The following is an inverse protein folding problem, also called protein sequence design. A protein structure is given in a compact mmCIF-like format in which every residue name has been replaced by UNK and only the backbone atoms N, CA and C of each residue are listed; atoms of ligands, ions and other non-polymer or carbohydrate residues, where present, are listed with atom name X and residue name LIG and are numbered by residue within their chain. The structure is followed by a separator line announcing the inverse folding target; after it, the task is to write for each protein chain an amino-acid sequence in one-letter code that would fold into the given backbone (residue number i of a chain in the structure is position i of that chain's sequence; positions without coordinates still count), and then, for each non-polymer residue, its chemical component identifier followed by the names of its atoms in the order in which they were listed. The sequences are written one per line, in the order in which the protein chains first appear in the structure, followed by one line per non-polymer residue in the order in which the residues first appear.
data_IF_063019821087
#
_entry.id   IF_063019821087
#
_cell.length_a   1.000
_cell.length_b   1.000
_cell.length_c   1.000
_cell.angle_alpha   90.00
_cell.angle_beta   90.00
_cell.angle_gamma   90.00
#
_symmetry.space_group_name_H-M   'P 1'
#
loop_
_entity.id
_entity.type
_entity.pdbx_description
1 polymer ?
#
# COMPACT_ATOMS: atom_id res chain seq x y z
N UNK A 1 15.71 12.03 -16.74
CA UNK A 1 16.08 12.49 -15.49
C UNK A 1 15.40 12.36 -14.37
N UNK A 2 14.09 12.20 -14.82
CA UNK A 2 13.02 11.72 -13.68
C UNK A 2 12.96 10.21 -12.77
N UNK A 3 13.05 8.98 -14.09
CA UNK A 3 13.12 8.01 -13.13
C UNK A 3 13.89 7.39 -12.37
N UNK A 4 15.37 8.26 -12.16
CA UNK A 4 16.08 7.60 -10.26
C UNK A 4 15.53 7.41 -9.98
N UNK A 5 14.76 9.32 -9.62
CA UNK A 5 13.88 9.71 -8.15
C UNK A 5 12.33 9.04 -7.91
N UNK A 6 11.65 8.98 -8.74
CA UNK A 6 10.81 8.40 -8.92
C UNK A 6 10.83 6.58 -8.42
N UNK A 7 11.88 5.74 -9.06
CA UNK A 7 12.01 4.51 -8.16
C UNK A 7 12.69 4.61 -7.12
N UNK A 8 13.43 5.59 -6.53
CA UNK A 8 13.62 5.69 -5.45
C UNK A 8 12.20 6.19 -4.73
N UNK A 9 11.20 7.01 -4.83
CA UNK A 9 10.17 7.35 -4.21
C UNK A 9 9.35 6.30 -3.93
N UNK A 10 9.07 5.26 -5.44
CA UNK A 10 7.99 4.48 -5.50
C UNK A 10 8.90 2.75 -4.00
N UNK A 11 10.14 2.46 -4.63
CA UNK A 11 10.96 1.54 -3.69
C UNK A 11 11.08 1.65 -2.76
N UNK A 12 11.38 2.97 -1.93
CA UNK A 12 11.96 3.25 -0.17
C UNK A 12 10.67 4.02 -0.03
N UNK A 13 9.80 4.90 -0.60
CA UNK A 13 9.27 5.70 0.49
C UNK A 13 7.92 5.26 0.37
N UNK A 14 7.59 4.61 -0.83
CA UNK A 14 6.12 3.34 -0.83
C UNK A 14 6.12 2.06 -0.52
N UNK A 15 6.99 1.23 -1.29
CA UNK A 15 7.35 0.00 -0.62
C UNK A 15 8.14 -0.68 0.48
N UNK A 16 8.75 0.47 1.29
CA UNK A 16 9.02 0.22 2.49
C UNK A 16 8.77 1.25 3.19
N UNK A 17 8.77 2.49 3.24
CA UNK A 17 8.39 3.36 4.21
C UNK A 17 6.74 3.13 4.45
N UNK A 18 5.86 3.01 3.97
CA UNK A 18 4.10 3.04 3.78
C UNK A 18 3.77 1.90 4.32
N UNK A 19 4.62 0.81 4.12
CA UNK A 19 4.76 -1.00 5.18
C UNK A 19 5.14 -0.98 6.05
N UNK A 20 6.28 -0.29 6.93
CA UNK A 20 6.73 0.15 7.91
C UNK A 20 6.21 1.26 8.67
N UNK A 21 5.30 2.27 8.35
CA UNK A 21 4.30 2.74 8.83
C UNK A 21 3.13 2.22 9.05
N UNK A 22 2.31 1.62 7.88
CA UNK A 22 0.65 1.40 8.27
C UNK A 22 0.94 0.02 8.72
N UNK A 23 2.06 -0.81 8.59
CA UNK A 23 1.86 -2.34 9.13
C UNK A 23 2.35 -2.67 10.20
N UNK A 24 3.73 -1.86 10.49
CA UNK A 24 4.11 -2.22 11.69
C UNK A 24 4.11 -0.97 12.99
N UNK A 25 4.66 0.16 12.11
CA UNK A 25 4.12 1.41 13.56
C UNK A 25 2.86 1.04 13.81
N UNK A 26 1.68 1.75 13.19
CA UNK A 26 0.66 1.41 13.47
C UNK A 26 -0.49 0.17 14.32
N UNK A 27 0.03 -0.89 13.46
CA UNK A 27 -0.65 -2.52 14.05
C UNK A 27 0.16 -2.67 16.05
N UNK A 28 1.47 -1.96 15.90
CA UNK A 28 2.15 -1.87 17.42
C UNK A 28 1.27 -0.83 17.90
N UNK A 29 1.21 0.39 17.49
CA UNK A 29 0.37 1.50 18.57
C UNK A 29 -1.07 1.07 18.84
N UNK A 30 -1.76 1.25 17.71
CA UNK A 30 -3.27 0.46 17.79
C UNK A 30 -3.43 -0.79 18.74
N UNK A 31 -2.53 -1.86 18.22
CA UNK A 31 -2.37 -3.26 19.47
C UNK A 31 -2.54 -2.86 20.86
N UNK A 32 -1.36 -1.77 21.21
CA UNK A 32 -1.25 -1.36 22.52
C UNK A 32 -2.49 -0.83 23.00
N UNK A 33 -3.21 -0.04 22.30
CA UNK A 33 -4.86 0.88 22.62
C UNK A 33 -6.09 -0.30 22.80
N UNK A 34 -5.98 -1.06 21.38
CA UNK A 34 -7.33 -1.71 21.45
C UNK A 34 -7.11 -3.02 21.47
N UNK A 35 -5.62 -4.02 22.13
CA UNK A 35 -5.74 -5.00 22.11
C UNK A 35 -5.08 -6.02 21.09
N UNK A 36 -5.37 -7.76 21.67
CA UNK A 36 -4.59 -7.96 20.87
C UNK A 36 -5.87 -9.64 19.95
N UNK A 37 -6.74 -9.18 20.28
CA UNK A 37 -8.09 -9.95 20.12
C UNK A 37 -8.30 -10.21 18.73
N UNK A 38 -8.92 -11.07 18.26
CA UNK A 38 -9.62 -10.72 16.82
C UNK A 38 -10.01 -9.96 16.32
N UNK A 39 -10.75 -9.21 16.96
CA UNK A 39 -11.70 -8.02 17.00
C UNK A 39 -11.05 -7.26 16.71
N UNK A 40 -9.98 -6.58 17.19
CA UNK A 40 -8.96 -5.74 17.63
C UNK A 40 -8.15 -5.77 16.24
N UNK A 41 -7.65 -7.05 16.04
CA UNK A 41 -6.62 -6.67 14.74
C UNK A 41 -7.79 -6.55 13.16
N UNK A 42 -8.70 -6.63 13.44
CA UNK A 42 -9.75 -6.57 12.55
C UNK A 42 -10.09 -5.11 12.34
N UNK A 43 -10.35 -4.66 13.41
CA UNK A 43 -10.45 -2.91 13.71
C UNK A 43 -9.27 -2.16 13.52
N UNK A 44 -8.18 -3.12 13.65
CA UNK A 44 -6.72 -2.50 13.07
C UNK A 44 -6.50 -2.43 11.80
N UNK A 45 -6.81 -3.58 10.91
CA UNK A 45 -6.83 -3.52 9.41
C UNK A 45 -7.75 -2.59 9.09
N UNK A 46 -8.97 -2.55 9.07
CA UNK A 46 -9.62 -1.51 9.38
C UNK A 46 -9.01 0.26 9.17
N UNK A 47 -9.10 0.89 10.37
CA UNK A 47 -8.53 2.22 10.54
C UNK A 47 -6.96 2.17 10.19
N UNK A 48 -6.41 1.33 9.29
CA UNK A 48 -5.04 1.64 8.94
C UNK A 48 -5.38 1.55 7.52
N UNK A 49 -6.32 0.79 7.02
CA UNK A 49 -6.90 0.46 5.30
C UNK A 49 -7.26 1.93 5.16
N UNK A 50 -8.38 2.42 6.20
CA UNK A 50 -8.85 4.20 5.52
C UNK A 50 -7.61 4.45 5.32
N UNK A 51 -6.87 4.96 6.48
CA UNK A 51 -5.77 5.78 6.13
C UNK A 51 -5.09 6.19 5.30
N UNK A 52 -4.71 4.53 4.92
CA UNK A 52 -3.40 4.50 3.62
C UNK A 52 -4.53 5.08 2.31
N UNK A 53 -5.88 4.63 2.23
CA UNK A 53 -6.70 4.69 0.83
C UNK A 53 -7.23 6.09 0.88
N UNK A 54 -7.22 7.35 2.03
CA UNK A 54 -7.33 8.87 2.36
C UNK A 54 -6.33 9.45 2.21
N UNK A 55 -4.83 9.26 1.81
CA UNK A 55 -3.64 9.49 1.80
C UNK A 55 -3.52 9.38 0.27
N UNK A 56 -3.86 8.53 -0.71
CA UNK A 56 -4.29 8.37 -1.86
C UNK A 56 -4.57 8.91 -2.60
N UNK A 57 -5.68 9.80 -2.21
CA UNK A 57 -6.71 10.68 -2.83
C UNK A 57 -6.61 12.00 -3.20
N UNK A 58 -5.49 12.62 -2.78
CA UNK A 58 -4.79 13.99 -3.45
C UNK A 58 -4.43 13.98 -4.64
N UNK A 59 -3.21 12.30 -4.72
CA UNK A 59 -2.52 12.71 -6.04
C UNK A 59 -3.24 11.49 -7.14
N UNK A 60 -3.95 10.70 -6.48
CA UNK A 60 -4.40 9.44 -7.36
C UNK A 60 -5.69 9.65 -7.42
N UNK A 61 -6.54 10.60 -6.87
CA UNK A 61 -8.12 10.36 -6.96
C UNK A 61 -8.71 9.21 -6.62
N UNK A 62 -9.60 8.97 -7.28
CA UNK A 62 -10.87 7.36 -6.80
C UNK A 62 -10.27 6.71 -7.66
N UNK A 63 -9.55 6.27 -8.41
CA UNK A 63 -8.93 5.02 -8.82
C UNK A 63 -7.50 4.54 -7.81
N UNK A 64 -6.84 5.72 -7.14
CA UNK A 64 -5.89 5.36 -6.34
C UNK A 64 -6.72 5.03 -5.31
N UNK A 65 -7.84 5.58 -4.49
CA UNK A 65 -8.20 4.98 -3.31
C UNK A 65 -9.02 3.52 -3.74
N UNK A 66 -9.09 3.45 -4.36
CA UNK A 66 -9.93 2.29 -4.69
C UNK A 66 -9.20 1.02 -4.76
N UNK A 67 -7.74 1.03 -5.87
CA UNK A 67 -6.76 0.47 -5.64
C UNK A 67 -6.01 0.44 -4.09
N UNK A 68 -6.37 1.47 -3.15
CA UNK A 68 -5.27 1.41 -2.06
C UNK A 68 -6.39 0.94 -1.07
N UNK A 69 -7.71 0.80 -0.90
CA UNK A 69 -8.56 -0.22 -0.37
C UNK A 69 -8.15 -1.11 -0.30
N UNK A 70 -8.15 -2.23 -1.64
CA UNK A 70 -8.10 -3.91 -1.69
C UNK A 70 -6.39 -3.47 -1.79
N UNK A 71 -5.34 -2.77 -1.44
CA UNK A 71 -3.98 -3.03 -1.03
C UNK A 71 -4.09 -3.53 0.53
N UNK A 72 -4.80 -2.42 0.92
CA UNK A 72 -4.57 -1.71 2.14
C UNK A 72 -5.34 -3.20 3.31
N UNK A 73 -6.58 -3.74 2.60
CA UNK A 73 -7.53 -4.90 3.34
C UNK A 73 -6.29 -6.36 3.22
N UNK A 74 -5.50 -6.40 1.75
CA UNK A 74 -5.00 -8.11 1.42
C UNK A 74 -3.61 -7.52 2.56
N UNK A 75 -2.93 -6.63 2.48
CA UNK A 75 -1.25 -6.41 2.84
C UNK A 75 -1.71 -6.36 4.35
N UNK A 76 -2.78 -5.21 5.28
CA UNK A 76 -3.35 -5.85 6.61
C UNK A 76 -3.33 -6.73 6.78
N UNK A 77 -4.27 -7.63 6.12
CA UNK A 77 -4.99 -9.01 6.73
C UNK A 77 -3.76 -10.18 6.55
N UNK A 78 -2.74 -10.02 5.98
CA UNK A 78 -1.80 -10.80 5.62
C UNK A 78 -0.79 -10.16 6.71
N UNK A 79 -0.72 -9.18 7.09
CA UNK A 79 0.30 -8.76 7.82
C UNK A 79 -0.81 -9.26 9.40
N UNK A 80 -1.52 -9.08 9.71
CA UNK A 80 -2.33 -9.44 10.81
C UNK A 80 -2.04 -10.78 11.42
N UNK A 81 -2.49 -11.32 10.41
CA UNK A 81 -2.26 -13.07 10.73
C UNK A 81 -0.63 -13.88 10.16
N UNK A 82 0.37 -12.67 9.90
CA UNK A 82 1.89 -13.49 10.04
C UNK A 82 2.70 -12.62 10.54
N UNK A 83 2.06 -11.55 10.83
CA UNK A 83 3.25 -10.72 11.05
C UNK A 83 4.71 -10.38 9.90
N UNK A 84 4.52 -10.81 8.94
CA UNK A 84 5.58 -10.87 7.80
C UNK A 84 5.48 -9.54 6.68
N UNK A 85 6.64 -8.65 7.05
CA UNK A 85 6.87 -7.53 6.83
C UNK A 85 7.77 -7.43 5.38
N UNK A 86 8.67 -8.27 5.31
CA UNK A 86 9.59 -8.24 4.11
C UNK A 86 8.65 -8.51 2.88
N UNK A 87 7.83 -9.36 2.90
CA UNK A 87 7.31 -9.86 1.48
C UNK A 87 6.22 -8.63 1.28
N UNK A 88 5.59 -8.14 2.28
CA UNK A 88 5.05 -6.97 1.70
C UNK A 88 5.80 -5.80 1.43
N UNK A 89 6.91 -5.64 1.75
CA UNK A 89 7.74 -4.88 1.43
C UNK A 89 8.24 -4.46 -0.09
N UNK A 90 8.20 -5.86 -0.61
CA UNK A 90 8.98 -6.63 -1.55
C UNK A 90 7.92 -6.38 -3.12
N UNK A 91 6.77 -6.89 -2.18
CA UNK A 91 5.01 -6.88 -3.28
C UNK A 91 4.50 -5.52 -3.70
N UNK A 92 4.90 -4.79 -2.71
CA UNK A 92 4.31 -3.34 -2.68
C UNK A 92 5.40 -2.22 -3.58
N UNK A 93 6.59 -2.58 -3.45
CA UNK A 93 7.77 -2.10 -4.33
C UNK A 93 7.50 -2.63 -6.03
N UNK A 94 7.41 -3.88 -5.81
CA UNK A 94 6.74 -4.52 -7.21
C UNK A 94 6.00 -3.94 -8.34
N UNK A 95 5.17 -3.98 -7.33
CA UNK A 95 3.24 -3.51 -7.78
C UNK A 95 3.83 -2.15 -8.63
N UNK A 96 4.86 -0.88 -7.34
CA UNK A 96 4.31 0.74 -8.36
C UNK A 96 5.50 0.07 -9.06
N UNK A 97 6.68 -0.85 -8.82
CA UNK A 97 7.36 -0.72 -10.26
C UNK A 97 6.89 -0.77 -11.24
N UNK A 98 6.53 -1.99 -11.37
CA UNK A 98 5.70 -2.37 -12.41
C UNK A 98 4.33 -1.44 -13.02
N UNK A 99 3.72 -0.70 -12.09
CA UNK A 99 2.86 0.88 -12.47
C UNK A 99 3.81 1.75 -13.36
N UNK A 100 4.54 2.34 -12.36
CA UNK A 100 5.90 2.72 -12.85
C UNK A 100 6.30 2.29 -14.65
N UNK A 101 6.49 1.29 -15.02
CA UNK A 101 7.00 0.94 -15.73
C UNK A 101 5.71 1.34 -17.46
N UNK A 102 4.47 0.63 -16.93
CA UNK A 102 3.35 0.72 -17.35
C UNK A 102 2.97 2.46 -17.81
N UNK A 103 3.38 3.03 -17.12
CA UNK A 103 2.96 4.72 -17.23
C UNK A 103 4.24 4.84 -18.30
N UNK A 104 5.32 5.04 -17.87
CA UNK A 104 6.58 5.06 -18.53
C UNK A 104 7.12 4.50 -19.79
N UNK A 105 6.21 3.40 -20.45
CA UNK A 105 6.14 3.26 -21.50
C UNK A 105 4.93 3.15 -22.72
N UNK A 106 4.33 4.16 -22.09
CA UNK A 106 2.65 4.44 -22.24
C UNK A 106 2.25 2.93 -23.02
N UNK A 107 1.92 1.91 -21.85
CA UNK A 107 1.37 0.78 -22.02
C UNK A 107 -0.03 0.98 -21.23
N UNK A 108 -0.29 1.93 -20.72
CA UNK A 108 -1.52 2.26 -19.71
C UNK A 108 -2.49 2.29 -20.62
N UNK A 109 -1.75 3.57 -21.78
CA UNK A 109 -3.03 3.63 -22.90
C UNK A 109 -3.89 2.65 -23.73
N UNK A 110 -2.75 1.43 -23.46
CA UNK A 110 -3.47 0.68 -24.42
C UNK A 110 -4.75 0.32 -24.00
N UNK A 111 -4.76 0.14 -22.62
CA UNK A 111 -5.33 -1.38 -21.57
C UNK A 111 -6.42 -0.23 -21.02
N UNK A 112 -6.72 1.02 -20.79
CA UNK A 112 -7.28 2.40 -21.42
C UNK A 112 -8.49 2.01 -22.20
N UNK A 113 -7.89 2.00 -23.30
CA UNK A 113 -8.63 2.29 -24.90
C UNK A 113 -9.01 0.79 -25.43
N UNK A 114 -8.75 -0.23 -24.50
CA UNK A 114 -8.97 -1.18 -25.24
C UNK A 114 -10.86 -1.45 -25.56
N UNK A 115 -11.28 -1.39 -26.71
CA UNK A 115 -12.70 -1.62 -27.03
C UNK A 115 -13.19 -2.73 -26.39
#
# INVERSE_FOLDING_TARGET
AALPGMLYAVIIGAGFGEETLYRVYMFERLGKLLGRSRAAKIGIVLITTTLFAAAHYPDQGIPGVEQAVFTGLVFGGIFAVTGELFMLMVAHATFDVVALALIYWNLEAKVILWP
#
